data_IF_012101103333
#
_entry.id   IF_012101103333
#
_cell.length_a   1.000
_cell.length_b   1.000
_cell.length_c   1.000
_cell.angle_alpha   90.00
_cell.angle_beta   90.00
_cell.angle_gamma   90.00
#
_symmetry.space_group_name_H-M   'P 1'
#
loop_
_entity.id
_entity.type
_entity.pdbx_description
1 polymer ?
#
# COMPACT_ATOMS: atom_id res chain seq x y z
N UNK A 1 -1.80 9.39 16.55
CA UNK A 1 -2.02 9.98 15.48
C UNK A 1 -1.75 8.90 14.36
N UNK A 2 -1.92 7.83 13.57
CA UNK A 2 -1.17 7.09 12.64
C UNK A 2 -1.21 7.67 11.34
N UNK A 3 -0.01 6.92 10.90
CA UNK A 3 0.46 7.40 9.59
C UNK A 3 0.21 6.73 8.06
N UNK A 4 -0.20 7.54 7.05
CA UNK A 4 -1.11 6.01 6.13
C UNK A 4 0.18 6.44 4.96
N UNK A 5 0.86 5.95 4.27
CA UNK A 5 1.32 5.93 3.28
C UNK A 5 1.07 4.53 2.41
N UNK A 6 0.89 5.41 0.95
CA UNK A 6 0.51 4.54 -0.36
C UNK A 6 1.99 4.35 -0.83
N UNK A 7 1.77 3.16 -1.15
CA UNK A 7 3.07 2.64 -2.02
C UNK A 7 2.96 2.12 -3.18
N UNK A 8 2.50 2.64 -4.40
CA UNK A 8 1.66 2.36 -5.86
C UNK A 8 3.09 1.77 -6.50
N UNK A 9 2.95 1.31 -8.07
CA UNK A 9 3.84 1.03 -9.14
C UNK A 9 3.48 -0.51 -9.45
N UNK A 10 3.98 -0.06 -10.81
CA UNK A 10 3.44 -1.21 -11.66
C UNK A 10 3.99 -2.51 -11.74
N UNK A 11 3.48 -3.46 -12.13
CA UNK A 11 4.53 -4.86 -11.82
C UNK A 11 5.72 -4.91 -12.25
N UNK A 12 6.57 -5.67 -11.01
CA UNK A 12 7.89 -5.88 -11.44
C UNK A 12 8.72 -4.02 -11.34
N UNK A 13 8.18 -2.96 -11.26
CA UNK A 13 8.63 -1.94 -10.66
C UNK A 13 9.64 -1.85 -9.57
N UNK A 14 9.45 -2.63 -8.60
CA UNK A 14 10.61 -2.62 -7.29
C UNK A 14 9.97 -2.29 -6.23
N UNK A 15 8.61 -2.35 -6.18
CA UNK A 15 7.75 -1.91 -4.79
C UNK A 15 8.18 -2.49 -3.68
N UNK A 16 8.35 -4.44 -3.77
CA UNK A 16 8.97 -4.90 -2.65
C UNK A 16 10.01 -4.21 -2.17
N UNK A 17 11.24 -4.30 -2.79
CA UNK A 17 12.25 -3.48 -2.95
C UNK A 17 12.53 -2.22 -1.80
N UNK A 18 11.80 -1.41 -2.44
CA UNK A 18 12.06 -0.10 -1.98
C UNK A 18 11.41 -0.11 -0.64
N UNK A 19 10.01 -1.02 -0.72
CA UNK A 19 9.07 -1.13 0.86
C UNK A 19 9.96 -1.90 2.08
N UNK A 20 10.80 -3.10 1.38
CA UNK A 20 12.07 -3.51 2.92
C UNK A 20 13.14 -2.40 2.92
N UNK A 21 13.66 -1.47 1.54
CA UNK A 21 14.48 -0.54 2.67
C UNK A 21 13.83 0.70 3.23
N UNK A 22 12.67 0.86 2.83
CA UNK A 22 11.84 1.78 3.60
C UNK A 22 11.87 1.39 5.41
N UNK A 23 11.36 0.07 5.45
CA UNK A 23 11.11 -0.60 6.87
C UNK A 23 12.47 -0.89 7.37
N UNK A 24 13.73 -0.98 7.00
CA UNK A 24 14.64 -0.87 7.43
C UNK A 24 15.52 0.10 7.89
N UNK A 25 15.36 0.95 7.10
CA UNK A 25 16.13 2.68 6.74
C UNK A 25 15.27 3.62 7.42
N UNK A 26 14.44 3.68 7.07
CA UNK A 26 13.90 5.20 7.39
C UNK A 26 12.33 4.95 8.73
N UNK A 27 12.09 3.89 8.49
CA UNK A 27 11.16 3.33 9.59
C UNK A 27 11.33 2.50 10.81
N UNK A 28 12.97 2.49 11.09
CA UNK A 28 13.74 1.82 11.60
C UNK A 28 12.75 2.47 12.87
N UNK A 29 12.74 1.13 14.39
CA UNK A 29 12.19 1.50 15.49
C UNK A 29 10.56 2.13 15.19
N UNK A 30 9.74 2.55 14.43
CA UNK A 30 8.55 2.45 13.92
C UNK A 30 7.59 1.47 14.53
N UNK A 31 6.33 1.18 15.16
CA UNK A 31 5.17 0.03 14.88
C UNK A 31 4.61 0.29 13.64
N UNK A 32 5.04 -0.83 12.54
CA UNK A 32 4.48 -0.13 11.54
C UNK A 32 3.80 -1.97 11.13
N UNK A 33 2.36 -1.39 10.44
CA UNK A 33 1.70 -2.60 10.00
C UNK A 33 1.54 -2.48 8.39
N UNK A 34 1.89 -3.49 7.26
CA UNK A 34 1.79 -3.63 6.02
C UNK A 34 0.64 -4.75 5.74
N UNK A 35 -0.04 -3.80 4.89
CA UNK A 35 -1.02 -4.06 4.20
C UNK A 35 -1.07 -4.25 2.90
N UNK A 36 -0.85 -5.49 2.00
CA UNK A 36 -0.69 -5.53 0.60
C UNK A 36 -1.73 -6.56 0.26
N UNK A 37 -2.29 -6.08 -0.86
CA UNK A 37 -3.18 -6.25 -1.45
C UNK A 37 -3.02 -6.88 -3.09
N UNK A 38 -2.65 -8.77 -3.06
CA UNK A 38 -2.01 -9.34 -4.03
C UNK A 38 -2.93 -10.81 -3.88
N UNK A 39 -3.24 -10.76 -5.46
CA UNK A 39 -3.96 -11.57 -5.49
C UNK A 39 -3.13 -13.04 -5.42
N UNK A 40 -3.69 -13.82 -4.65
CA UNK A 40 -3.17 -15.09 -4.13
C UNK A 40 -1.94 -15.78 -4.01
N UNK A 41 -0.90 -15.07 -3.44
CA UNK A 41 0.10 -15.58 -3.29
C UNK A 41 0.68 -15.35 -1.19
N UNK A 42 1.12 -16.19 -0.60
CA UNK A 42 1.70 -15.36 1.07
C UNK A 42 2.68 -14.81 0.69
N UNK A 43 2.28 -13.68 0.90
CA UNK A 43 3.44 -12.75 0.75
C UNK A 43 5.11 -12.79 1.12
N UNK A 44 5.50 -12.80 0.14
CA UNK A 44 7.13 -12.85 0.13
C UNK A 44 8.14 -12.25 1.67
N UNK A 45 6.97 -11.29 2.06
CA UNK A 45 7.45 -10.41 2.80
C UNK A 45 6.95 -11.00 4.76
N UNK A 46 6.20 -12.16 4.98
CA UNK A 46 6.20 -13.02 5.90
C UNK A 46 7.35 -13.24 6.85
N UNK A 47 8.17 -13.85 6.06
CA UNK A 47 9.25 -14.62 6.80
C UNK A 47 10.45 -13.41 6.88
N UNK A 48 10.42 -12.09 6.22
CA UNK A 48 11.78 -10.99 6.14
C UNK A 48 11.23 -10.52 7.26
N UNK A 49 10.10 -9.86 7.64
CA UNK A 49 9.72 -9.13 8.03
C UNK A 49 9.28 -9.53 9.81
N UNK A 50 9.43 -10.81 10.09
CA UNK A 50 9.06 -11.71 11.20
C UNK A 50 10.58 -11.39 12.19
N UNK A 51 11.18 -11.49 11.03
CA UNK A 51 13.24 -10.97 11.60
C UNK A 51 13.46 -9.76 12.17
N UNK A 52 12.66 -8.93 11.60
CA UNK A 52 12.71 -7.54 11.81
C UNK A 52 11.87 -6.57 12.95
N UNK A 53 10.76 -7.63 13.53
CA UNK A 53 9.92 -7.46 14.63
C UNK A 53 9.16 -6.28 13.86
N UNK A 54 8.80 -6.48 12.86
CA UNK A 54 7.67 -5.43 11.68
C UNK A 54 6.55 -6.28 12.01
N UNK A 55 5.19 -6.11 12.21
CA UNK A 55 4.24 -6.90 12.44
C UNK A 55 3.65 -6.67 11.19
N UNK A 56 3.61 -7.82 9.93
CA UNK A 56 3.04 -7.77 8.97
C UNK A 56 1.00 -8.28 9.46
N UNK A 57 0.30 -8.05 8.50
CA UNK A 57 -0.69 -8.10 8.30
C UNK A 57 -1.26 -8.28 6.67
N UNK A 58 -1.33 -9.58 6.55
CA UNK A 58 -1.87 -9.88 5.12
C UNK A 58 -3.71 -9.31 5.15
N UNK A 59 -3.90 -9.21 4.31
CA UNK A 59 -5.36 -8.41 4.19
C UNK A 59 -5.85 -9.70 3.05
N UNK A 60 -6.05 -11.20 2.94
CA UNK A 60 -6.55 -11.78 2.16
C UNK A 60 -7.95 -11.28 1.57
N UNK A 61 -8.51 -10.51 1.81
CA UNK A 61 -9.94 -9.31 1.68
C UNK A 61 -10.11 -9.03 -0.02
N UNK A 62 -10.05 -9.66 -0.50
CA UNK A 62 -10.58 -9.25 -1.99
C UNK A 62 -9.49 -8.05 -2.32
N UNK A 63 -9.91 -7.65 -3.87
CA UNK A 63 -9.64 -6.81 -4.45
C UNK A 63 -9.71 -5.47 -3.96
N UNK A 64 -9.32 -4.36 -3.28
CA UNK A 64 -8.88 -3.04 -2.64
C UNK A 64 -9.72 -2.10 -4.48
N UNK A 65 -9.72 -2.48 -5.64
CA UNK A 65 -10.46 -1.94 -6.61
C UNK A 65 -11.60 -1.93 -7.29
N UNK A 66 -11.97 -3.67 -6.52
CA UNK A 66 -13.26 -4.02 -7.28
C UNK A 66 -14.56 -4.25 -6.10
N UNK A 67 -14.42 -4.22 -5.17
CA UNK A 67 -16.10 -4.37 -4.75
C UNK A 67 -16.10 -3.72 -3.48
N UNK A 68 -15.28 -3.43 -2.60
CA UNK A 68 -15.36 -3.20 -1.26
C UNK A 68 -14.59 -2.04 -0.27
N UNK A 69 -14.81 -0.82 -0.51
CA UNK A 69 -14.64 0.33 0.16
C UNK A 69 -15.02 0.51 1.07
N UNK A 70 -16.28 -0.57 1.71
CA UNK A 70 -16.55 -0.50 3.23
C UNK A 70 -15.81 -1.06 3.84
N UNK A 71 -15.31 -2.65 3.21
CA UNK A 71 -14.73 -3.74 3.75
C UNK A 71 -12.97 -3.53 4.28
N UNK A 72 -12.55 -2.40 3.16
CA UNK A 72 -11.89 -2.22 3.12
C UNK A 72 -11.50 -0.78 4.62
N UNK A 73 -12.18 -0.09 4.57
CA UNK A 73 -12.76 0.64 5.59
C UNK A 73 -12.91 0.12 6.80
N UNK A 74 -13.77 -0.47 6.92
CA UNK A 74 -13.48 -1.80 8.60
C UNK A 74 -12.42 -2.06 8.70
N UNK A 75 -11.84 -2.84 7.83
CA UNK A 75 -10.38 -3.54 8.29
C UNK A 75 -9.36 -2.14 8.47
N UNK A 76 -9.09 -1.46 8.05
CA UNK A 76 -8.25 -0.28 8.73
C UNK A 76 -8.35 0.22 9.64
N UNK A 77 -9.82 0.23 10.01
CA UNK A 77 -10.18 0.32 11.23
C UNK A 77 -9.98 -0.39 12.73
N UNK A 78 -10.32 -1.18 12.43
CA UNK A 78 -9.58 -2.42 13.30
C UNK A 78 -8.27 -2.76 13.00
N UNK A 79 -7.31 -2.54 12.25
CA UNK A 79 -6.26 -2.23 12.41
C UNK A 79 -5.80 -1.22 13.49
N UNK A 80 -6.00 0.19 13.28
CA UNK A 80 -5.96 1.34 14.06
C UNK A 80 -6.45 0.82 15.09
N UNK A 81 -7.08 0.37 15.74
CA UNK A 81 -7.85 0.36 16.92
C UNK A 81 -7.05 -1.02 17.82
N UNK A 82 -7.16 -2.14 17.33
CA UNK A 82 -6.23 -2.99 17.75
C UNK A 82 -4.50 -2.84 18.10
N UNK A 83 -4.30 -2.17 17.01
CA UNK A 83 -2.73 -2.56 16.80
C UNK A 83 -1.57 -0.81 17.47
N UNK A 84 -2.65 0.05 17.40
CA UNK A 84 -2.33 1.54 17.42
C UNK A 84 -0.99 1.75 16.75
N UNK A 85 -0.56 1.71 15.66
CA UNK A 85 0.62 1.16 15.06
C UNK A 85 0.92 3.16 15.10
N UNK A 86 2.11 3.16 14.59
CA UNK A 86 2.84 4.76 14.57
C UNK A 86 2.84 4.68 13.09
N UNK A 87 2.62 3.72 11.75
CA UNK A 87 2.56 3.91 10.54
C UNK A 87 1.78 2.72 9.82
N UNK A 88 1.16 2.93 8.69
CA UNK A 88 0.75 1.46 7.90
C UNK A 88 1.00 2.20 6.73
N UNK A 89 1.52 1.21 5.87
CA UNK A 89 1.92 0.76 5.24
C UNK A 89 0.86 0.09 4.09
N UNK A 90 0.72 0.73 3.18
CA UNK A 90 0.01 0.19 2.14
C UNK A 90 0.02 -0.18 0.98
N UNK A 91 0.10 -1.12 0.05
CA UNK A 91 0.90 -1.66 -1.49
C UNK A 91 -0.67 -2.08 -2.02
N UNK A 92 -0.89 -1.46 -3.11
CA UNK A 92 -2.32 -1.83 -3.74
C UNK A 92 -1.21 -2.60 -4.93
N UNK A 93 -2.44 -3.64 -5.17
CA UNK A 93 -1.91 -3.81 -6.78
C UNK A 93 -1.02 -3.46 -7.42
N UNK A 94 -0.18 -4.03 -8.36
CA UNK A 94 0.32 -3.41 -9.72
C UNK A 94 -0.59 -2.92 -10.47
N UNK A 95 -1.68 -3.47 -10.60
CA UNK A 95 -2.90 -3.05 -11.95
C UNK A 95 -3.92 -2.31 -10.90
N UNK A 96 -4.05 -1.77 -9.96
CA UNK A 96 -4.69 -0.41 -9.54
C UNK A 96 -4.66 0.04 -9.62
N UNK A 97 -5.24 1.19 -9.40
CA UNK A 97 -5.42 2.50 -9.82
C UNK A 97 -5.30 3.38 -8.11
N UNK A 98 -3.94 4.32 -7.75
CA UNK A 98 -4.11 4.77 -7.49
C UNK A 98 -4.72 5.66 -6.86
N UNK A 99 -5.37 6.31 -7.37
CA UNK A 99 -6.85 6.93 -6.63
C UNK A 99 -7.80 6.72 -6.24
N UNK A 100 -7.95 5.53 -7.02
CA UNK A 100 -9.47 4.39 -5.79
C UNK A 100 -8.64 4.40 -4.28
N UNK A 101 -7.21 4.24 -4.09
CA UNK A 101 -6.54 3.63 -2.83
C UNK A 101 -6.82 4.68 -2.23
N UNK A 102 -6.01 6.53 -2.73
CA UNK A 102 -6.79 7.22 -2.46
C UNK A 102 -7.76 7.62 -1.46
N UNK A 103 -8.85 7.44 -2.12
CA UNK A 103 -10.16 8.02 -1.90
C UNK A 103 -10.86 7.04 -0.94
N UNK A 104 -10.78 5.54 -1.38
CA UNK A 104 -10.52 4.77 0.00
C UNK A 104 -10.67 4.96 0.93
N UNK A 105 -8.98 5.56 1.63
CA UNK A 105 -8.51 5.86 2.78
C UNK A 105 -8.99 7.20 3.13
N UNK A 106 -9.43 8.15 2.26
CA UNK A 106 -9.67 9.60 2.94
C UNK A 106 -11.30 9.51 3.19
N UNK A 107 -12.00 8.09 2.53
CA UNK A 107 -13.53 8.39 3.36
C UNK A 107 -13.85 7.92 4.36
N UNK A 108 -12.65 7.00 4.57
CA UNK A 108 -12.39 6.50 6.24
C UNK A 108 -11.52 7.34 7.14
N UNK A 109 -10.54 8.12 6.97
CA UNK A 109 -9.57 8.82 7.80
C UNK A 109 -10.46 9.36 8.61
N UNK A 110 -11.38 10.32 8.46
CA UNK A 110 -11.79 10.88 9.55
C UNK A 110 -12.64 10.00 10.47
N UNK A 111 -12.65 9.07 10.39
CA UNK A 111 -13.68 8.00 11.36
C UNK A 111 -12.53 6.89 12.37
N UNK A 112 -10.95 7.16 12.19
CA UNK A 112 -9.99 6.33 12.70
C UNK A 112 -9.07 7.86 13.01
N UNK A 113 -8.25 7.49 13.74
CA UNK A 113 -6.89 8.23 14.57
C UNK A 113 -5.71 8.23 13.80
N UNK A 114 -5.96 8.34 12.46
CA UNK A 114 -5.54 8.20 11.34
C UNK A 114 -5.07 9.26 10.41
N UNK A 115 -4.10 9.41 9.56
CA UNK A 115 -4.04 10.39 8.46
C UNK A 115 -3.60 9.98 7.30
N UNK A 116 -3.29 10.05 6.09
CA UNK A 116 -3.10 10.21 4.78
C UNK A 116 -1.53 10.95 4.76
N UNK A 117 -0.48 10.21 4.90
CA UNK A 117 0.69 11.27 4.80
C UNK A 117 1.33 11.71 3.68
N UNK A 118 1.62 10.34 2.99
CA UNK A 118 1.75 10.48 1.59
C UNK A 118 1.24 9.36 0.35
N UNK A 119 1.82 9.28 -0.67
CA UNK A 119 1.52 8.23 -1.82
C UNK A 119 2.23 8.44 -3.15
N UNK A 120 3.43 7.07 -2.65
CA UNK A 120 4.61 7.39 -3.70
C UNK A 120 4.22 5.95 -5.04
N UNK A 121 4.82 6.45 -6.04
CA UNK A 121 4.63 5.37 -7.45
C UNK A 121 6.30 5.22 -7.45
N UNK A 122 6.30 4.06 -7.41
CA UNK A 122 7.86 3.46 -8.12
C UNK A 122 7.47 2.95 -9.53
N UNK A 123 8.60 3.56 -10.15
CA UNK A 123 8.04 3.33 -12.03
C UNK A 123 9.38 2.91 -12.12
N UNK A 124 9.86 1.86 -13.06
CA UNK A 124 10.51 1.27 -13.85
C UNK A 124 10.68 2.30 -15.42
N UNK A 125 11.72 3.11 -15.42
CA UNK A 125 11.80 4.17 -16.56
C UNK A 125 12.12 3.44 -17.58
N UNK A 126 12.95 2.23 -17.63
CA UNK A 126 13.01 1.22 -18.70
C UNK A 126 11.50 1.04 -19.92
N UNK A 127 10.48 0.81 -19.03
CA UNK A 127 9.29 0.19 -19.36
C UNK A 127 8.50 1.30 -19.34
N UNK A 128 8.03 2.41 -18.77
CA UNK A 128 7.49 3.55 -19.36
C UNK A 128 6.76 3.34 -20.35
N UNK A 129 7.98 3.42 -21.32
CA UNK A 129 7.18 3.98 -23.02
C UNK A 129 5.92 2.45 -23.48
N UNK A 130 6.48 1.63 -22.98
CA UNK A 130 5.76 0.25 -23.02
C UNK A 130 4.47 0.14 -22.42
N UNK A 131 4.31 0.45 -20.88
CA UNK A 131 3.73 -0.12 -20.07
C UNK A 131 2.40 1.29 -20.30
N UNK A 132 2.99 2.80 -20.42
CA UNK A 132 2.29 3.87 -21.06
C UNK A 132 1.23 3.78 -22.41
N UNK A 133 2.04 2.65 -23.19
CA UNK A 133 1.02 2.29 -24.52
C UNK A 133 0.09 1.16 -24.48
N UNK A 134 0.26 0.39 -23.58
CA UNK A 134 -0.36 -0.46 -23.48
C UNK A 134 -1.11 -1.32 -22.73
N UNK A 135 -1.21 -0.11 -21.10
CA UNK A 135 -2.15 -0.07 -19.74
C UNK A 135 -2.24 1.35 -19.62
N UNK A 136 -2.49 2.10 -20.50
CA UNK A 136 -2.87 3.49 -20.59
C UNK A 136 -3.51 4.58 -19.03
N UNK A 137 -4.53 3.97 -18.69
CA UNK A 137 -5.08 4.48 -17.68
C UNK A 137 -4.42 3.93 -16.68
N UNK A 138 -4.42 2.80 -16.25
CA UNK A 138 -3.93 2.14 -14.84
C UNK A 138 -2.26 2.85 -14.74
N UNK A 139 -1.61 2.51 -15.95
CA UNK A 139 -0.25 3.40 -15.82
C UNK A 139 -0.39 4.77 -15.35
N UNK A 140 -0.83 5.50 -16.01
CA UNK A 140 -0.93 7.49 -16.19
C UNK A 140 -1.12 7.57 -14.71
N UNK A 141 -2.33 7.08 -14.25
CA UNK A 141 -3.28 7.22 -12.74
C UNK A 141 -2.13 7.01 -11.88
N UNK A 142 -1.44 6.31 -11.47
CA UNK A 142 -0.57 5.78 -10.85
C UNK A 142 1.22 7.04 -10.62
N UNK A 143 0.72 7.70 -11.64
CA UNK A 143 1.99 8.21 -12.14
C UNK A 143 1.50 9.80 -11.61
N UNK A 144 0.26 10.47 -11.68
CA UNK A 144 -0.63 11.30 -11.90
C UNK A 144 -1.14 11.70 -10.57
N UNK A 145 -1.38 10.66 -9.98
CA UNK A 145 -2.19 10.52 -8.74
C UNK A 145 -0.81 10.49 -7.39
N UNK A 146 0.48 10.28 -7.74
CA UNK A 146 1.95 9.98 -6.88
C UNK A 146 1.83 12.03 -6.21
N UNK A 147 2.34 11.87 -4.84
CA UNK A 147 2.71 12.98 -3.85
C UNK A 147 2.53 12.82 -2.91
#
# INVERSE_FOLDING_TARGET
MTKIDIISGFLGAGKTTFIKKMLTEAFAGEQVVLIENEFGEIGIYGGFLKESGIEIREMNSGCICCSLVGDFGKSLKEVVEKYHPDRILIEPSGVGKLSDVIKAVRDVQDEIDAKLNSFTTVVDVTKCRIYSKNFGEFFSNQIEYAG
#
